data_IF_984636751092
#
_entry.id   IF_984636751092
#
_cell.length_a   1.000
_cell.length_b   1.000
_cell.length_c   1.000
_cell.angle_alpha   90.00
_cell.angle_beta   90.00
_cell.angle_gamma   90.00
#
_symmetry.space_group_name_H-M   'P 1'
#
loop_
_entity.id
_entity.type
_entity.pdbx_description
1 polymer ?
#
# COMPACT_ATOMS: atom_id res chain seq x y z
N UNK A 1 15.36 -18.26 0.50
CA UNK A 1 14.12 -17.89 -0.06
C UNK A 1 13.33 -16.91 0.76
N UNK A 2 13.74 -15.50 0.29
CA UNK A 2 13.44 -14.13 0.95
C UNK A 2 11.68 -14.13 1.30
N UNK A 3 11.61 -14.53 1.97
CA UNK A 3 10.00 -14.07 2.31
C UNK A 3 9.69 -12.45 2.39
N UNK A 4 9.60 -11.80 1.79
CA UNK A 4 9.06 -10.70 1.35
C UNK A 4 8.13 -9.89 3.15
N UNK A 5 7.95 -9.30 3.51
CA UNK A 5 7.71 -8.63 4.60
C UNK A 5 6.04 -9.18 4.46
N UNK A 6 5.52 -10.00 5.92
CA UNK A 6 4.28 -10.05 5.84
C UNK A 6 3.07 -9.38 5.23
N UNK A 7 2.52 -9.96 4.44
CA UNK A 7 1.18 -8.97 4.07
C UNK A 7 1.69 -8.12 2.46
N UNK A 8 2.78 -8.22 2.22
CA UNK A 8 3.08 -8.03 0.87
C UNK A 8 2.09 -7.48 -0.61
N UNK A 9 1.88 -9.09 -0.68
CA UNK A 9 0.74 -9.19 -2.15
C UNK A 9 -0.83 -8.60 -1.07
N UNK A 10 -1.19 -8.69 -0.20
CA UNK A 10 -2.45 -7.93 0.10
C UNK A 10 -1.70 -6.11 -0.22
N UNK A 11 -0.80 -5.45 0.33
CA UNK A 11 -0.42 -4.32 0.33
C UNK A 11 -0.39 -4.21 -1.55
N UNK A 12 0.18 -4.84 -1.95
CA UNK A 12 0.26 -5.05 -3.63
C UNK A 12 -1.11 -4.83 -4.36
N UNK A 13 -1.95 -5.36 -4.01
CA UNK A 13 -3.37 -5.52 -4.23
C UNK A 13 -3.77 -4.05 -3.80
N UNK A 14 -4.04 -3.69 -2.65
CA UNK A 14 -4.62 -2.71 -1.88
C UNK A 14 -4.14 -1.39 -2.64
N UNK A 15 -3.23 -1.20 -2.71
CA UNK A 15 -2.47 -0.49 -3.45
C UNK A 15 -3.24 0.22 -4.84
N UNK A 16 -3.34 -0.68 -5.74
CA UNK A 16 -4.01 -1.12 -7.15
C UNK A 16 -5.50 -0.62 -7.17
N UNK A 17 -5.99 -1.05 -6.05
CA UNK A 17 -7.57 -0.53 -5.23
C UNK A 17 -7.81 0.93 -5.07
N UNK A 18 -6.52 1.60 -4.70
CA UNK A 18 -6.69 2.96 -4.08
C UNK A 18 -7.71 3.82 -5.14
N UNK A 19 -7.55 3.75 -6.64
CA UNK A 19 -8.64 4.56 -7.60
C UNK A 19 -10.16 4.15 -7.22
N UNK A 20 -10.00 3.01 -6.42
CA UNK A 20 -11.74 3.07 -6.26
C UNK A 20 -11.92 2.82 -4.74
N UNK A 21 -12.37 3.86 -3.87
CA UNK A 21 -12.90 3.96 -2.83
C UNK A 21 -13.16 2.93 -2.37
N UNK A 22 -14.61 2.16 -2.72
CA UNK A 22 -15.34 0.89 -2.62
C UNK A 22 -14.52 -0.22 -2.84
N UNK A 23 -13.52 -0.44 -3.25
CA UNK A 23 -12.86 -1.38 -3.77
C UNK A 23 -11.95 -1.66 -2.46
N UNK A 24 -11.17 -0.41 -2.68
CA UNK A 24 -9.81 -0.11 -1.58
C UNK A 24 -10.55 -1.08 -0.19
N UNK A 25 -11.68 -0.21 0.34
CA UNK A 25 -12.55 -0.47 1.77
C UNK A 25 -12.99 -1.94 1.67
N UNK A 26 -13.50 -3.14 0.77
CA UNK A 26 -13.70 -4.25 0.38
C UNK A 26 -12.18 -5.04 0.94
N UNK A 27 -11.06 -4.53 0.23
CA UNK A 27 -9.43 -5.40 0.01
C UNK A 27 -8.76 -4.98 1.40
N UNK A 28 -9.76 -3.98 1.97
CA UNK A 28 -8.70 -3.44 3.29
C UNK A 28 -9.51 -4.23 4.46
N UNK A 29 -10.69 -4.62 4.33
CA UNK A 29 -11.59 -5.43 4.99
C UNK A 29 -11.59 -7.11 4.88
N UNK A 30 -11.07 -7.26 3.70
CA UNK A 30 -10.99 -8.80 3.78
C UNK A 30 -9.45 -9.11 3.68
N UNK A 31 -8.46 -8.43 4.13
CA UNK A 31 -6.91 -8.67 4.94
C UNK A 31 -6.85 -8.06 6.20
N UNK A 32 -7.23 -8.57 6.98
CA UNK A 32 -6.75 -7.89 8.85
C UNK A 32 -5.14 -7.53 8.69
N UNK A 33 -4.68 -8.04 7.87
CA UNK A 33 -2.68 -7.56 8.01
C UNK A 33 -3.00 -6.43 7.40
N UNK A 34 -3.81 -5.90 6.88
CA UNK A 34 -3.69 -4.48 5.86
C UNK A 34 -4.13 -3.64 7.00
N UNK A 35 -3.29 -2.63 7.46
CA UNK A 35 -3.39 -1.59 8.94
C UNK A 35 -2.89 -2.35 10.55
N UNK A 36 -2.51 -3.21 10.60
CA UNK A 36 -2.11 -4.18 11.41
C UNK A 36 -0.33 -3.72 11.41
N UNK A 37 -0.03 -3.92 13.19
CA UNK A 37 1.43 -3.59 13.18
C UNK A 37 2.39 -4.58 12.06
N UNK A 38 1.81 -5.64 12.05
CA UNK A 38 2.70 -6.98 11.44
C UNK A 38 2.65 -6.45 9.77
N UNK A 39 1.42 -5.48 9.12
CA UNK A 39 1.41 -5.17 7.92
C UNK A 39 2.03 -4.04 7.60
N UNK A 40 2.53 -3.02 8.30
CA UNK A 40 2.65 -1.80 8.44
C UNK A 40 4.08 -1.95 7.64
N UNK A 41 4.74 -2.70 7.82
CA UNK A 41 6.55 -2.64 6.76
C UNK A 41 6.20 -3.36 5.37
N UNK A 42 5.16 -4.30 5.30
CA UNK A 42 4.69 -4.07 4.46
C UNK A 42 4.00 -2.97 3.22
N UNK A 43 3.13 -2.85 3.89
CA UNK A 43 2.52 -1.69 3.16
C UNK A 43 3.40 -0.09 2.62
N UNK A 44 4.39 0.14 4.23
CA UNK A 44 5.40 0.99 3.31
C UNK A 44 6.47 0.55 2.48
N UNK A 45 6.85 -0.53 2.41
CA UNK A 45 7.46 -0.75 1.04
C UNK A 45 6.72 -1.25 -0.03
N UNK A 46 5.48 -1.66 -0.36
CA UNK A 46 4.96 -1.61 -1.14
C UNK A 46 4.69 -0.14 -2.02
N UNK A 47 4.39 0.64 -0.80
CA UNK A 47 3.94 2.18 -1.53
C UNK A 47 5.07 2.55 -1.81
N UNK A 48 6.53 2.51 -1.11
CA UNK A 48 7.93 3.39 -1.12
C UNK A 48 8.01 2.59 -2.63
N UNK A 49 8.09 1.75 -3.12
CA UNK A 49 8.14 0.80 -4.35
C UNK A 49 7.53 1.35 -5.61
N UNK A 50 5.88 1.88 -5.33
CA UNK A 50 5.62 2.41 -6.45
C UNK A 50 5.35 3.84 -6.40
N UNK A 51 5.88 4.44 -5.41
CA UNK A 51 6.02 5.80 -5.71
C UNK A 51 7.49 5.88 -6.79
N UNK A 52 8.52 4.79 -6.07
CA UNK A 52 9.29 4.99 -7.21
C UNK A 52 9.25 4.71 -8.48
N UNK A 53 8.39 3.88 -8.93
CA UNK A 53 7.71 3.39 -10.13
C UNK A 53 7.44 4.72 -10.49
N UNK A 54 6.10 5.46 -10.22
CA UNK A 54 5.73 6.76 -10.16
C UNK A 54 6.78 7.60 -10.65
N UNK A 55 7.93 7.86 -10.15
CA UNK A 55 9.27 8.95 -10.64
C UNK A 55 9.54 8.36 -11.64
N UNK A 56 9.57 7.38 -11.77
CA UNK A 56 9.86 7.24 -13.15
C UNK A 56 8.91 7.26 -15.02
N UNK A 57 7.95 7.12 -14.54
CA UNK A 57 7.11 7.70 -15.10
C UNK A 57 5.73 6.63 -15.60
N UNK A 58 6.03 5.55 -14.73
CA UNK A 58 4.76 4.51 -14.71
C UNK A 58 3.81 4.35 -13.68
N UNK A 59 2.59 4.15 -13.93
CA UNK A 59 1.44 4.37 -12.84
C UNK A 59 1.45 5.82 -12.13
N UNK A 60 1.44 7.01 -13.26
CA UNK A 60 0.90 7.88 -12.75
C UNK A 60 -0.47 8.36 -12.34
N UNK A 61 -1.34 7.33 -12.70
CA UNK A 61 -2.96 7.56 -12.13
C UNK A 61 -2.74 7.25 -10.90
N UNK A 62 -1.57 6.65 -9.93
CA UNK A 62 -1.92 6.06 -8.66
C UNK A 62 -0.91 7.42 -7.74
N UNK A 63 -0.38 8.14 -8.38
CA UNK A 63 0.87 9.29 -7.58
C UNK A 63 -0.06 9.87 -6.44
N UNK A 64 -1.60 10.70 -6.52
CA UNK A 64 -2.33 11.23 -5.56
C UNK A 64 -2.74 10.28 -4.24
N UNK A 65 -2.86 8.99 -4.93
CA UNK A 65 -3.49 7.79 -3.74
C UNK A 65 -2.41 7.57 -3.18
N UNK A 66 -1.16 6.88 -3.82
CA UNK A 66 0.08 6.81 -3.16
C UNK A 66 0.71 7.57 -2.17
N UNK A 67 0.84 9.37 -1.95
CA UNK A 67 1.18 9.99 -1.27
C UNK A 67 0.15 10.22 -0.55
N UNK A 68 -1.32 10.06 -0.54
CA UNK A 68 -2.26 10.38 0.81
C UNK A 68 -2.15 8.56 1.47
N UNK A 69 -1.88 7.75 0.89
CA UNK A 69 -1.44 6.63 1.20
C UNK A 69 -0.12 6.72 2.04
N UNK A 70 0.52 7.34 1.76
CA UNK A 70 2.57 7.53 2.40
C UNK A 70 2.36 7.99 3.78
N UNK A 71 1.29 9.00 3.55
CA UNK A 71 0.90 9.83 4.76
C UNK A 71 -0.04 9.27 5.90
N UNK A 72 -0.90 8.58 5.60
CA UNK A 72 -1.71 7.60 6.75
C UNK A 72 -0.65 6.65 6.85
N UNK A 73 0.23 5.84 6.42
CA UNK A 73 1.25 5.05 6.81
C UNK A 73 1.74 5.73 8.19
N UNK A 74 2.95 6.68 7.42
CA UNK A 74 3.40 7.84 8.31
C UNK A 74 2.26 8.23 9.79
N UNK A 75 1.19 8.59 10.02
CA UNK A 75 0.62 8.97 11.01
C UNK A 75 0.47 7.21 12.13
N UNK A 76 0.10 6.06 11.19
CA UNK A 76 -0.02 4.97 11.98
C UNK A 76 1.42 4.19 12.78
N UNK A 77 3.10 5.05 11.97
CA UNK A 77 3.78 4.30 12.47
C UNK A 77 4.09 5.06 14.20
N UNK A 78 4.40 4.15 14.86
CA UNK A 78 4.63 4.65 16.32
C UNK A 78 5.82 5.51 16.84
#
# INVERSE_FOLDING_TARGET
MGQGPQGFDCATLYAYTLLQPNVAARVHAAFPILGSPAGLAAEATVCAQLLRTVSRGDNLVLEDRLRDWSEDLRRRQP
#
